data_IF_853563968346
#
_entry.id   IF_853563968346
#
_cell.length_a   1.000
_cell.length_b   1.000
_cell.length_c   1.000
_cell.angle_alpha   90.00
_cell.angle_beta   90.00
_cell.angle_gamma   90.00
#
_symmetry.space_group_name_H-M   'P 1'
#
loop_
_entity.id
_entity.type
_entity.pdbx_description
1 polymer ?
#
# COMPACT_ATOMS: atom_id res chain seq x y z
N UNK A 1 -4.35 -14.72 8.62
CA UNK A 1 -3.71 -13.32 7.12
C UNK A 1 -3.38 -11.88 7.70
N UNK A 2 -4.21 -11.14 8.25
CA UNK A 2 -3.94 -9.70 9.17
C UNK A 2 -2.29 -10.16 9.51
N UNK A 3 -1.78 -11.41 10.28
CA UNK A 3 -0.22 -11.06 11.12
C UNK A 3 1.00 -10.95 9.67
N UNK A 4 0.14 -11.94 8.81
CA UNK A 4 1.15 -12.30 7.70
C UNK A 4 1.01 -10.62 6.61
N UNK A 5 0.06 -9.92 6.85
CA UNK A 5 0.04 -8.45 6.19
C UNK A 5 0.84 -7.59 7.17
N UNK A 6 0.67 -7.66 8.30
CA UNK A 6 1.77 -7.17 9.48
C UNK A 6 2.95 -7.09 8.81
N UNK A 7 3.75 -7.97 8.98
CA UNK A 7 4.57 -8.46 8.93
C UNK A 7 5.45 -7.91 7.18
N UNK A 8 5.05 -8.06 6.12
CA UNK A 8 5.06 -7.37 5.05
C UNK A 8 5.03 -5.81 4.97
N UNK A 9 3.55 -5.43 5.56
CA UNK A 9 4.36 -3.91 6.27
C UNK A 9 5.37 -3.16 6.68
N UNK A 10 5.38 -4.08 7.61
CA UNK A 10 6.86 -3.43 8.45
C UNK A 10 8.20 -3.72 7.34
N UNK A 11 8.20 -4.82 6.32
CA UNK A 11 9.05 -5.18 5.73
C UNK A 11 9.47 -3.68 4.65
N UNK A 12 8.30 -3.51 4.52
CA UNK A 12 7.76 -2.48 3.16
C UNK A 12 8.27 -1.15 3.60
N UNK A 13 8.15 -0.70 4.97
CA UNK A 13 8.45 0.26 5.63
C UNK A 13 9.89 0.92 5.68
N UNK A 14 10.35 -0.18 6.49
CA UNK A 14 11.95 -0.15 6.41
C UNK A 14 12.27 -0.26 4.85
N UNK A 15 11.81 -1.06 4.22
CA UNK A 15 12.76 -1.08 2.86
C UNK A 15 12.88 0.79 1.75
N UNK A 16 11.25 1.25 2.24
CA UNK A 16 10.59 2.16 1.87
C UNK A 16 11.88 3.93 2.41
N UNK A 17 11.88 3.52 3.86
CA UNK A 17 13.26 4.12 4.58
C UNK A 17 14.43 4.37 3.69
N UNK A 18 14.84 2.86 3.85
CA UNK A 18 16.23 2.76 3.13
C UNK A 18 16.37 3.68 1.63
N UNK A 19 14.92 2.87 1.04
CA UNK A 19 15.37 3.82 -0.41
C UNK A 19 14.61 5.26 -0.40
N UNK A 20 14.18 5.97 0.02
CA UNK A 20 14.34 7.17 0.46
C UNK A 20 15.98 8.00 0.53
N UNK A 21 16.04 7.24 1.99
CA UNK A 21 17.80 7.72 2.46
C UNK A 21 18.56 7.15 0.76
N UNK A 22 18.79 6.46 0.30
CA UNK A 22 19.33 5.94 -0.81
C UNK A 22 19.05 6.90 -2.05
N UNK A 23 17.85 7.31 -2.43
CA UNK A 23 17.54 8.74 -3.08
C UNK A 23 17.91 9.70 -2.98
N UNK A 24 17.78 10.12 -1.59
CA UNK A 24 18.53 11.48 -1.25
C UNK A 24 19.53 11.91 -0.88
N UNK A 25 19.96 10.74 -0.14
CA UNK A 25 21.62 11.52 0.18
C UNK A 25 22.72 10.62 -0.90
N UNK A 26 22.10 9.09 -1.27
CA UNK A 26 23.18 8.96 -2.57
C UNK A 26 22.85 9.47 -3.95
N UNK A 27 21.89 9.62 -4.13
CA UNK A 27 20.89 9.58 -5.60
C UNK A 27 20.67 9.03 -6.23
N UNK A 28 20.41 7.83 -5.35
CA UNK A 28 20.50 6.28 -6.38
C UNK A 28 18.68 5.94 -6.49
N UNK A 29 18.27 6.68 -7.28
CA UNK A 29 16.81 6.73 -7.68
C UNK A 29 16.07 5.50 -8.03
N UNK A 30 16.95 4.68 -8.59
CA UNK A 30 16.31 3.15 -8.87
C UNK A 30 15.59 2.90 -8.01
N UNK A 31 16.35 2.86 -6.64
CA UNK A 31 15.97 1.99 -4.98
C UNK A 31 14.41 2.31 -5.19
N UNK A 32 14.04 3.58 -5.08
CA UNK A 32 12.91 4.20 -4.81
C UNK A 32 11.91 3.53 -6.24
N UNK A 33 12.35 3.46 -7.47
CA UNK A 33 11.35 3.04 -8.30
C UNK A 33 11.23 1.58 -8.02
N UNK A 34 12.00 0.43 -7.57
CA UNK A 34 11.81 -0.67 -7.08
C UNK A 34 10.65 -0.74 -5.53
N UNK A 35 10.84 0.04 -5.28
CA UNK A 35 9.94 0.02 -4.05
C UNK A 35 8.66 0.36 -4.16
N UNK A 36 8.30 1.26 -5.00
CA UNK A 36 7.57 1.71 -5.49
C UNK A 36 6.37 0.79 -6.24
N UNK A 37 7.29 -0.39 -6.90
CA UNK A 37 6.36 -1.65 -7.28
C UNK A 37 5.88 -2.39 -6.52
N UNK A 38 7.17 -2.84 -5.52
CA UNK A 38 6.39 -3.99 -4.61
C UNK A 38 5.15 -3.47 -3.62
N UNK A 39 5.36 -1.97 -3.47
CA UNK A 39 4.43 -1.11 -2.80
C UNK A 39 3.20 -1.21 -3.55
N UNK A 40 3.13 -0.61 -4.67
CA UNK A 40 2.09 -1.21 -5.59
C UNK A 40 0.95 -2.83 -5.62
N UNK A 41 2.09 -3.13 -5.60
CA UNK A 41 1.80 -4.80 -5.10
C UNK A 41 0.64 -5.11 -4.52
N UNK A 42 1.51 -4.82 -2.83
CA UNK A 42 0.69 -5.12 -1.56
C UNK A 42 -0.54 -3.95 -1.53
N UNK A 43 -0.02 -2.75 -2.16
CA UNK A 43 -1.59 -2.32 -1.43
C UNK A 43 -2.71 -2.65 -2.50
N UNK A 44 -2.54 -2.89 -3.43
CA UNK A 44 -3.55 -3.80 -4.58
C UNK A 44 -3.86 -4.59 -3.34
N UNK A 45 -2.98 -5.18 -2.69
CA UNK A 45 -3.93 -7.00 -2.37
C UNK A 45 -4.27 -6.22 -0.66
N UNK A 46 -4.01 -5.76 -0.08
CA UNK A 46 -4.91 -4.99 0.96
C UNK A 46 -5.73 -4.11 0.54
N UNK A 47 -5.92 -3.61 -0.59
CA UNK A 47 -7.54 -3.17 -1.60
C UNK A 47 -8.53 -4.64 -1.58
N UNK A 48 -7.82 -5.46 -2.50
CA UNK A 48 -8.43 -6.68 -2.40
C UNK A 48 -9.16 -7.51 -1.26
N UNK A 49 -8.68 -7.12 0.22
CA UNK A 49 -9.00 -8.03 1.36
C UNK A 49 -9.94 -6.87 1.96
N UNK A 50 -9.89 -5.22 1.81
CA UNK A 50 -10.81 -4.34 2.14
C UNK A 50 -12.22 -4.51 1.96
N UNK A 51 -12.08 -4.19 0.56
CA UNK A 51 -13.30 -5.61 -0.15
C UNK A 51 -13.85 -6.13 0.09
N UNK A 52 -12.91 -7.12 0.05
CA UNK A 52 -13.85 -8.58 0.60
C UNK A 52 -14.45 -8.98 1.52
N UNK A 53 -13.41 -7.88 2.94
CA UNK A 53 -13.85 -7.65 4.46
C UNK A 53 -15.45 -6.62 4.36
N UNK A 54 -15.36 -5.77 3.40
CA UNK A 54 -17.03 -5.05 3.39
C UNK A 54 -18.31 -5.95 2.65
N UNK A 55 -17.32 -6.52 1.62
CA UNK A 55 -18.53 -7.46 1.17
C UNK A 55 -19.62 -8.07 1.88
N UNK A 56 -18.71 -8.75 2.76
CA UNK A 56 -19.27 -9.90 3.97
C UNK A 56 -19.08 -11.36 3.58
N UNK A 57 -18.92 -12.38 4.06
CA UNK A 57 -19.28 -13.40 3.78
C UNK A 57 -17.94 -14.39 4.57
N UNK A 58 -17.53 -13.50 5.52
CA UNK A 58 -16.48 -14.52 6.09
C UNK A 58 -16.24 -14.02 7.50
N UNK A 59 -15.16 -14.83 8.44
CA UNK A 59 -15.52 -14.65 9.81
C UNK A 59 -15.04 -13.26 10.77
N UNK A 60 -14.44 -11.85 9.37
CA UNK A 60 -14.46 -11.03 9.54
C UNK A 60 -15.20 -9.74 9.08
N UNK A 61 -16.47 -9.43 9.49
CA UNK A 61 -16.74 -7.99 8.83
C UNK A 61 -16.79 -7.46 9.82
N UNK A 62 -17.11 -6.57 9.11
CA UNK A 62 -17.50 -4.66 9.49
C UNK A 62 -18.79 -4.55 9.89
N UNK A 63 -18.88 -3.87 11.03
CA UNK A 63 -20.70 -4.11 11.39
C UNK A 63 -21.05 -2.81 10.39
N UNK A 64 -21.88 -2.63 9.96
CA UNK A 64 -22.49 -1.60 8.92
C UNK A 64 -22.84 -0.18 9.67
N UNK A 65 -22.60 -0.21 11.31
CA UNK A 65 -22.41 0.98 11.74
C UNK A 65 -21.05 1.95 11.43
N UNK A 66 -19.62 0.67 11.07
CA UNK A 66 -18.77 1.41 10.82
C UNK A 66 -18.01 1.51 9.42
N UNK A 67 -19.35 2.21 8.84
CA UNK A 67 -19.21 1.78 7.23
C UNK A 67 -17.95 3.54 7.33
N UNK A 68 -17.92 4.77 8.01
CA UNK A 68 -17.28 5.48 7.23
C UNK A 68 -15.58 5.06 7.51
N UNK A 69 -15.19 4.05 8.67
CA UNK A 69 -14.40 3.72 9.10
C UNK A 69 -13.53 2.79 7.77
N UNK A 70 -14.56 2.24 7.05
CA UNK A 70 -14.41 0.94 5.77
C UNK A 70 -14.31 2.05 4.74
N UNK A 71 -14.96 3.20 4.30
CA UNK A 71 -14.56 3.74 3.39
C UNK A 71 -13.44 5.15 3.33
N UNK A 72 -12.62 5.32 5.11
CA UNK A 72 -11.38 5.62 4.76
C UNK A 72 -10.42 5.07 4.24
N UNK A 73 -10.08 3.74 4.80
CA UNK A 73 -9.71 2.38 4.52
C UNK A 73 -9.43 2.69 3.40
N UNK A 74 -10.34 1.69 2.27
CA UNK A 74 -10.38 1.64 0.87
C UNK A 74 -10.18 3.26 0.39
N UNK A 75 -10.43 4.44 0.92
CA UNK A 75 -9.82 5.25 0.12
C UNK A 75 -8.58 5.70 0.34
N UNK A 76 -7.89 5.32 1.27
CA UNK A 76 -6.25 5.13 1.67
C UNK A 76 -5.33 4.68 0.52
N UNK A 77 -6.01 3.47 0.48
CA UNK A 77 -5.48 2.48 -0.51
C UNK A 77 -5.34 2.93 -2.10
N UNK A 78 -6.21 3.24 -2.50
CA UNK A 78 -6.69 4.11 -3.54
C UNK A 78 -5.71 4.86 -3.90
N UNK A 79 -5.05 5.95 -2.45
CA UNK A 79 -4.44 7.04 -2.68
C UNK A 79 -3.33 6.37 -3.08
N UNK A 80 -2.69 5.57 -2.11
CA UNK A 80 -1.44 4.72 -2.21
C UNK A 80 -1.30 4.48 -3.33
N UNK A 81 -2.03 3.23 -4.18
CA UNK A 81 -1.77 2.94 -5.10
C UNK A 81 -1.59 3.90 -6.44
N UNK A 82 -2.24 4.65 -6.27
CA UNK A 82 -2.32 6.07 -7.52
C UNK A 82 -0.69 6.31 -7.37
N UNK A 83 -0.19 6.91 -6.30
CA UNK A 83 0.75 7.61 -5.50
C UNK A 83 1.78 6.60 -6.46
N UNK A 84 1.87 5.21 -5.66
CA UNK A 84 3.30 4.39 -6.80
C UNK A 84 2.87 4.16 -7.96
N UNK A 85 2.13 4.18 -8.17
CA UNK A 85 1.71 4.47 -9.86
C UNK A 85 2.64 5.63 -10.73
N UNK A 86 2.14 6.36 -10.00
CA UNK A 86 2.54 7.88 -10.48
C UNK A 86 3.98 8.21 -10.38
N UNK A 87 4.51 7.24 -9.27
CA UNK A 87 6.22 7.25 -8.74
C UNK A 87 6.48 6.14 -10.02
N UNK A 88 6.10 5.74 -10.86
CA UNK A 88 6.82 4.45 -11.19
C UNK A 88 6.52 4.99 -12.69
N UNK A 89 5.52 5.75 -13.56
CA UNK A 89 4.89 5.66 -14.81
C UNK A 89 5.33 7.40 -15.09
N UNK A 90 4.92 8.32 -13.61
CA UNK A 90 4.92 9.81 -13.90
C UNK A 90 6.32 10.46 -14.15
N UNK A 91 7.41 9.43 -13.77
CA UNK A 91 9.21 10.26 -14.75
C UNK A 91 9.20 10.25 -16.46
N UNK A 92 8.03 10.36 -17.02
CA UNK A 92 8.40 10.77 -18.57
C UNK A 92 8.35 12.07 -18.44
N UNK A 93 9.72 12.28 -18.78
CA UNK A 93 9.50 13.97 -19.52
C UNK A 93 9.04 13.90 -21.07
#
# INVERSE_FOLDING_TARGET
MYGIMFIISMVLLVFGIVAVIAAVAFHVTWLYTIYAGFAALVFMIYLAIDVQTIMGGRKYEISPEDYIFAAIQVFMDIVYIFWMLLSLFGSNK
#
